data_IF_591663427206
#
_entry.id   IF_591663427206
#
_cell.length_a   1.000
_cell.length_b   1.000
_cell.length_c   1.000
_cell.angle_alpha   90.00
_cell.angle_beta   90.00
_cell.angle_gamma   90.00
#
_symmetry.space_group_name_H-M   'P 1'
#
loop_
_entity.id
_entity.type
_entity.pdbx_description
1 polymer ?
#
# COMPACT_ATOMS: atom_id res chain seq x y z
N UNK A 1 -13.47 -17.14 17.82
CA UNK A 1 -12.19 -17.00 17.93
C UNK A 1 -11.28 -16.30 17.67
N UNK A 2 -10.77 -14.55 18.49
CA UNK A 2 -9.97 -13.97 18.09
C UNK A 2 -8.68 -14.83 17.70
N UNK A 3 -8.06 -15.09 16.19
CA UNK A 3 -7.44 -15.04 15.98
C UNK A 3 -6.54 -13.99 16.54
N UNK A 4 -5.15 -14.70 17.06
CA UNK A 4 -3.66 -13.97 17.84
C UNK A 4 -3.40 -13.19 16.22
N UNK A 5 -3.77 -11.85 16.34
CA UNK A 5 -2.89 -10.89 15.43
C UNK A 5 -1.31 -10.93 15.70
N UNK A 6 -0.92 -11.62 14.58
CA UNK A 6 0.59 -11.70 14.74
C UNK A 6 1.56 -10.38 14.85
N UNK A 7 2.27 -9.55 15.75
CA UNK A 7 2.92 -8.19 15.88
C UNK A 7 3.18 -8.17 14.39
N UNK A 8 3.12 -7.08 13.76
CA UNK A 8 3.49 -6.67 12.56
C UNK A 8 5.10 -6.13 12.98
N UNK A 9 5.62 -6.39 12.19
CA UNK A 9 7.42 -6.25 12.32
C UNK A 9 7.59 -5.29 11.33
N UNK A 10 7.99 -3.74 12.19
CA UNK A 10 8.34 -2.65 11.83
C UNK A 10 9.61 -2.36 11.12
N UNK A 11 9.59 -2.06 9.87
CA UNK A 11 11.01 -2.22 8.81
C UNK A 11 11.61 -0.54 8.96
N UNK A 12 10.85 0.56 9.64
CA UNK A 12 11.17 1.94 9.15
C UNK A 12 9.65 3.12 10.03
N UNK A 13 10.36 3.55 10.11
CA UNK A 13 9.38 4.53 11.41
C UNK A 13 10.18 5.88 10.97
N UNK A 14 9.07 6.94 10.74
CA UNK A 14 9.42 8.54 10.26
C UNK A 14 8.22 9.41 10.56
N UNK A 15 8.10 9.79 12.19
CA UNK A 15 6.81 10.88 12.83
C UNK A 15 5.32 9.57 13.13
N UNK A 16 4.48 9.80 12.44
CA UNK A 16 3.47 9.14 12.11
C UNK A 16 3.57 7.94 11.25
N UNK A 17 4.88 7.77 10.33
CA UNK A 17 4.42 7.19 9.33
C UNK A 17 5.41 5.86 9.87
N UNK A 18 4.93 4.96 9.66
CA UNK A 18 5.65 3.46 9.62
C UNK A 18 5.14 2.50 8.69
N UNK A 19 6.14 1.74 8.31
CA UNK A 19 6.74 0.47 7.15
C UNK A 19 6.48 -0.43 8.42
N UNK A 20 5.51 -1.55 7.85
CA UNK A 20 5.63 -2.69 8.09
C UNK A 20 5.55 -3.95 7.69
N UNK A 21 6.37 -5.34 7.86
CA UNK A 21 6.40 -6.06 6.79
C UNK A 21 4.62 -6.68 7.21
N UNK A 22 4.12 -7.54 6.37
CA UNK A 22 2.83 -7.99 6.28
C UNK A 22 2.72 -9.85 6.94
N UNK A 23 2.53 -9.67 7.59
CA UNK A 23 2.84 -11.45 8.40
C UNK A 23 2.42 -12.75 7.16
N UNK A 24 1.08 -12.22 6.54
CA UNK A 24 0.87 -12.76 5.83
C UNK A 24 1.24 -13.21 4.34
N UNK A 25 2.20 -11.93 4.08
CA UNK A 25 2.46 -12.15 2.94
C UNK A 25 3.99 -11.21 2.95
N UNK A 26 4.89 -12.32 3.30
CA UNK A 26 6.44 -12.04 3.23
C UNK A 26 6.79 -10.90 2.42
N UNK A 27 6.50 -10.26 0.82
CA UNK A 27 6.66 -9.72 0.33
C UNK A 27 6.15 -8.26 0.42
N UNK A 28 4.75 -8.57 1.24
CA UNK A 28 4.36 -7.50 1.46
C UNK A 28 4.80 -7.00 2.63
N UNK A 29 3.79 -5.20 2.59
CA UNK A 29 5.10 -3.52 2.95
C UNK A 29 3.34 -2.91 3.05
N UNK A 30 2.94 -2.81 4.41
CA UNK A 30 2.22 -1.66 4.88
C UNK A 30 2.83 -0.61 5.65
N UNK A 31 1.79 0.52 4.53
CA UNK A 31 2.60 1.93 5.13
C UNK A 31 1.63 2.35 6.06
N UNK A 32 1.59 2.98 7.18
CA UNK A 32 0.53 3.24 8.58
C UNK A 32 0.96 4.47 8.31
N UNK A 33 0.22 5.78 8.30
CA UNK A 33 0.16 6.85 9.04
C UNK A 33 -0.86 7.12 9.99
N UNK A 34 -0.30 7.12 10.98
CA UNK A 34 -1.06 7.25 12.63
C UNK A 34 -1.50 5.39 12.67
N UNK A 35 -3.21 5.83 12.51
CA UNK A 35 -3.72 4.62 12.91
C UNK A 35 -4.38 4.16 11.63
N UNK A 36 -4.25 4.77 10.71
CA UNK A 36 -4.61 4.54 8.74
C UNK A 36 -3.64 4.01 8.68
N UNK A 37 -4.00 2.37 7.83
CA UNK A 37 -3.78 2.07 6.44
C UNK A 37 -3.30 2.98 5.77
N UNK A 38 -2.71 3.31 5.33
CA UNK A 38 -2.13 4.43 4.26
C UNK A 38 -1.75 4.09 2.54
N UNK A 39 -1.16 2.86 2.53
CA UNK A 39 -0.81 2.31 1.26
C UNK A 39 -0.28 0.61 1.94
N UNK A 40 -0.52 -0.13 0.59
CA UNK A 40 0.31 -1.44 0.59
C UNK A 40 1.20 -1.68 -0.53
N UNK A 41 2.28 -1.97 -0.73
CA UNK A 41 3.28 -3.03 -1.64
C UNK A 41 3.26 -3.97 -1.69
N UNK A 42 3.26 -5.02 -3.00
CA UNK A 42 3.86 -6.06 -2.44
C UNK A 42 5.29 -5.88 -3.65
N UNK A 43 6.65 -6.30 -2.78
CA UNK A 43 7.88 -6.58 -3.30
C UNK A 43 8.49 -7.12 -4.74
N UNK A 44 7.23 -9.02 -4.96
CA UNK A 44 6.91 -9.44 -5.63
C UNK A 44 6.43 -9.32 -6.49
N UNK A 45 5.24 -8.20 -6.32
CA UNK A 45 4.59 -8.28 -7.75
C UNK A 45 4.27 -6.37 -7.52
N UNK A 46 4.87 -6.02 -7.88
CA UNK A 46 4.30 -4.37 -8.53
C UNK A 46 3.04 -3.67 -9.08
N UNK A 47 2.36 -4.68 -9.49
CA UNK A 47 0.87 -4.50 -10.29
C UNK A 47 -0.40 -5.00 -8.64
N UNK A 48 0.44 -5.22 -7.86
CA UNK A 48 -0.58 -5.64 -6.83
C UNK A 48 -1.04 -4.36 -5.92
N UNK A 49 -2.54 -4.48 -6.09
CA UNK A 49 -3.16 -2.68 -5.21
C UNK A 49 -4.24 -3.43 -4.65
N UNK A 50 -3.69 -3.50 -2.92
CA UNK A 50 -4.49 -3.56 -2.08
C UNK A 50 -5.85 -3.15 -1.90
N UNK A 51 -5.45 -2.04 -1.63
CA UNK A 51 -7.30 -0.99 -1.76
C UNK A 51 -8.01 -0.91 -2.83
N UNK A 52 -9.11 -1.11 -2.85
CA UNK A 52 -9.69 -1.20 -4.10
C UNK A 52 -10.32 0.40 -4.95
N UNK A 53 -9.81 1.46 -4.12
CA UNK A 53 -9.69 2.78 -4.48
C UNK A 53 -8.65 3.21 -5.58
N UNK A 54 -7.57 2.68 -5.63
CA UNK A 54 -6.16 2.71 -6.48
C UNK A 54 -6.98 1.67 -7.67
N UNK A 55 -7.74 0.68 -7.02
CA UNK A 55 -7.77 -0.46 -8.27
C UNK A 55 -8.69 0.08 -9.26
N UNK A 56 -9.71 0.92 -8.88
CA UNK A 56 -10.67 2.26 -9.53
C UNK A 56 -10.33 2.99 -10.31
N UNK A 57 -9.03 3.80 -9.87
CA UNK A 57 -7.66 4.46 -10.38
C UNK A 57 -7.56 3.98 -11.48
N UNK A 58 -6.80 2.83 -11.25
CA UNK A 58 -6.08 2.46 -12.19
C UNK A 58 -7.36 1.85 -13.93
N UNK A 59 -8.45 1.31 -13.54
CA UNK A 59 -9.16 1.49 -14.54
C UNK A 59 -9.57 2.76 -15.19
N UNK A 60 -9.86 3.76 -14.70
CA UNK A 60 -9.87 5.29 -15.11
C UNK A 60 -8.91 5.56 -16.16
N UNK A 61 -7.79 5.40 -15.12
CA UNK A 61 -5.92 5.82 -15.86
C UNK A 61 -5.64 5.07 -17.55
N UNK A 62 -6.38 3.54 -17.25
CA UNK A 62 -5.75 2.77 -18.37
C UNK A 62 -6.90 2.84 -19.35
N UNK A 63 -8.22 3.45 -18.91
CA UNK A 63 -9.22 3.35 -19.72
C UNK A 63 -9.52 5.24 -20.94
N UNK A 64 -9.06 6.16 -20.04
CA UNK A 64 -7.85 7.54 -20.45
C UNK A 64 -6.90 7.16 -21.52
N UNK A 65 -6.60 6.19 -21.57
CA UNK A 65 -4.90 5.80 -22.26
C UNK A 65 -4.24 7.36 -22.02
N UNK A 66 -4.51 7.61 -21.02
CA UNK A 66 -3.34 8.65 -20.09
C UNK A 66 -2.01 8.32 -20.62
N UNK A 67 -0.97 9.49 -21.23
CA UNK A 67 0.24 8.80 -21.46
C UNK A 67 1.29 9.86 -20.47
N UNK A 68 0.72 10.75 -19.62
CA UNK A 68 1.31 11.73 -18.71
C UNK A 68 0.11 11.41 -17.35
N UNK A 69 0.88 10.98 -16.47
CA UNK A 69 0.03 11.52 -15.00
C UNK A 69 0.64 12.07 -13.98
N UNK A 70 0.17 13.05 -13.22
CA UNK A 70 0.41 13.35 -12.35
C UNK A 70 -0.27 13.08 -10.70
N UNK A 71 0.86 12.67 -10.03
CA UNK A 71 0.01 12.01 -8.52
C UNK A 71 0.42 13.53 -7.63
N UNK A 72 -0.68 14.05 -7.18
CA UNK A 72 -0.40 14.81 -6.03
C UNK A 72 -0.97 14.36 -4.71
N UNK A 73 0.56 13.50 -4.22
CA UNK A 73 0.86 12.62 -2.98
C UNK A 73 0.38 11.65 -3.61
N UNK A 74 0.56 10.59 -2.82
CA UNK A 74 -0.04 9.11 -3.22
C UNK A 74 1.27 8.00 -2.05
N UNK A 75 0.58 7.80 -0.92
CA UNK A 75 1.12 6.70 0.00
C UNK A 75 2.05 5.86 -0.41
N UNK A 76 3.64 5.52 -0.58
CA UNK A 76 4.19 4.12 -1.18
C UNK A 76 4.43 4.75 -2.30
N UNK A 77 3.59 5.91 -3.47
CA UNK A 77 3.69 5.55 -5.07
C UNK A 77 3.72 4.42 -5.59
N UNK A 78 1.91 3.64 -4.83
CA UNK A 78 1.59 2.46 -5.75
C UNK A 78 1.05 1.60 -6.61
N UNK A 79 0.15 3.10 -6.72
CA UNK A 79 -0.27 2.87 -8.35
C UNK A 79 0.60 4.09 -9.44
#
# INVERSE_FOLDING_TARGET
MPRARVAPITIARRGELVAERDPRRPSGRLLRQGDMDASYIDLADPKHLEFDYMRWMRIIVLAARARRVLHVGGGACAL
#
